data_IF_108282172870
#
_entry.id   IF_108282172870
#
_cell.length_a   1.000
_cell.length_b   1.000
_cell.length_c   1.000
_cell.angle_alpha   90.00
_cell.angle_beta   90.00
_cell.angle_gamma   90.00
#
_symmetry.space_group_name_H-M   'P 1'
#
loop_
_entity.id
_entity.type
_entity.pdbx_description
1 polymer ?
#
# COMPACT_ATOMS: atom_id res chain seq x y z
N UNK A 1 -11.35 19.52 20.22
CA UNK A 1 -10.15 19.00 19.75
C UNK A 1 -10.76 18.44 18.83
N UNK A 2 -10.69 18.92 17.20
CA UNK A 2 -11.51 17.94 16.08
C UNK A 2 -10.35 16.19 15.72
N UNK A 3 -11.26 15.49 16.20
CA UNK A 3 -10.88 14.20 15.78
C UNK A 3 -10.23 13.68 14.99
N UNK A 4 -9.00 13.57 14.59
CA UNK A 4 -8.22 13.17 13.35
C UNK A 4 -9.00 11.83 12.91
N UNK A 5 -8.91 12.26 11.52
CA UNK A 5 -9.61 11.14 10.73
C UNK A 5 -8.87 9.89 10.42
N UNK A 6 -10.06 8.85 11.01
CA UNK A 6 -9.19 7.80 10.96
C UNK A 6 -9.38 6.99 9.39
N UNK A 7 -8.18 6.06 8.99
CA UNK A 7 -7.97 6.01 7.50
C UNK A 7 -8.92 4.87 6.80
N UNK A 8 -9.40 4.29 8.03
CA UNK A 8 -10.67 3.04 7.94
C UNK A 8 -11.71 3.86 7.36
N UNK A 9 -12.12 5.22 8.40
CA UNK A 9 -13.33 5.77 7.68
C UNK A 9 -13.32 6.44 6.62
N UNK A 10 -11.93 6.80 6.15
CA UNK A 10 -11.82 7.66 4.82
C UNK A 10 -11.74 6.15 3.73
N UNK A 11 -11.72 4.82 4.07
CA UNK A 11 -11.89 3.84 3.29
C UNK A 11 -13.63 3.60 3.20
N UNK A 12 -14.24 3.74 4.02
CA UNK A 12 -15.86 3.20 4.24
C UNK A 12 -16.37 4.48 2.65
N UNK A 13 -15.86 5.90 3.10
CA UNK A 13 -16.86 6.43 2.31
C UNK A 13 -15.99 6.86 1.10
N UNK A 14 -14.77 5.78 0.64
CA UNK A 14 -14.75 6.03 -1.09
C UNK A 14 -15.11 4.37 -1.46
N UNK A 15 -15.63 3.92 -0.81
CA UNK A 15 -16.84 2.68 -1.00
C UNK A 15 -17.84 3.15 -1.42
N UNK A 16 -18.57 4.00 -0.72
CA UNK A 16 -19.83 4.68 -0.76
C UNK A 16 -19.98 5.81 -1.48
N UNK A 17 -18.74 6.19 -2.19
CA UNK A 17 -18.32 7.08 -3.65
C UNK A 17 -18.26 5.91 -4.86
N UNK A 18 -18.31 4.38 -4.88
CA UNK A 18 -17.76 3.44 -5.41
C UNK A 18 -16.98 3.88 -6.24
N UNK A 19 -15.69 4.25 -5.59
CA UNK A 19 -14.05 4.62 -6.18
C UNK A 19 -13.75 2.81 -6.37
N UNK A 20 -13.12 2.33 -7.90
CA UNK A 20 -12.64 1.12 -7.76
C UNK A 20 -11.45 0.81 -7.42
N UNK A 21 -10.94 -0.32 -7.40
CA UNK A 21 -10.01 -0.89 -6.93
C UNK A 21 -9.40 -0.29 -5.62
N UNK A 22 -10.07 -0.54 -4.89
CA UNK A 22 -9.55 0.01 -3.56
C UNK A 22 -9.74 -1.35 -2.56
N UNK A 23 -9.05 -1.62 -1.66
CA UNK A 23 -9.13 -2.49 -0.72
C UNK A 23 -10.34 -2.69 -0.05
N UNK A 24 -11.18 -3.85 0.56
CA UNK A 24 -12.39 -3.73 1.62
C UNK A 24 -12.11 -3.75 2.71
N UNK A 25 -11.79 -2.98 3.76
CA UNK A 25 -11.46 -3.09 4.90
C UNK A 25 -12.65 -3.60 5.45
N UNK A 26 -12.03 -4.75 6.81
CA UNK A 26 -12.63 -5.73 7.58
C UNK A 26 -13.15 -4.91 8.73
N UNK A 27 -11.45 -4.42 9.33
CA UNK A 27 -11.67 -4.00 10.91
C UNK A 27 -10.65 -3.34 10.61
N UNK A 28 -10.75 -1.96 11.66
CA UNK A 28 -9.83 -0.62 11.96
C UNK A 28 -9.84 -0.51 13.29
N UNK A 29 -9.06 0.60 13.86
CA UNK A 29 -9.02 0.82 15.22
C UNK A 29 -7.77 1.18 16.00
N UNK A 30 -7.40 2.02 17.00
CA UNK A 30 -6.84 1.93 18.04
C UNK A 30 -6.38 0.46 18.73
N UNK A 31 -5.36 0.82 19.07
CA UNK A 31 -4.83 -0.22 20.10
C UNK A 31 -4.26 -0.16 21.26
N UNK A 32 -5.48 0.41 22.20
CA UNK A 32 -5.68 0.66 23.39
C UNK A 32 -4.47 0.69 24.65
N UNK A 33 -3.92 -0.66 23.87
CA UNK A 33 -2.44 -0.54 25.04
C UNK A 33 -1.31 -0.63 24.30
N UNK A 34 -1.57 0.26 23.23
CA UNK A 34 -0.30 0.40 22.55
C UNK A 34 -0.04 1.74 22.15
N UNK A 35 0.46 2.26 23.24
CA UNK A 35 1.22 4.28 23.36
C UNK A 35 2.31 4.35 23.26
N UNK A 36 2.76 5.07 22.34
CA UNK A 36 4.32 5.42 22.00
C UNK A 36 4.32 6.79 22.71
N UNK A 37 5.04 7.01 23.64
CA UNK A 37 5.91 8.69 23.77
C UNK A 37 7.05 8.62 23.42
N UNK A 38 7.40 9.17 22.40
CA UNK A 38 8.35 9.46 21.77
C UNK A 38 9.42 9.96 22.28
N UNK A 39 8.77 11.45 22.91
CA UNK A 39 9.76 12.13 24.03
C UNK A 39 10.40 10.91 25.64
N UNK A 40 9.81 10.70 25.97
CA UNK A 40 10.16 9.51 26.81
C UNK A 40 11.92 8.91 26.09
N UNK A 41 11.48 8.69 25.28
CA UNK A 41 12.56 7.54 24.28
C UNK A 41 13.78 8.41 23.77
N UNK A 42 13.25 9.83 22.91
CA UNK A 42 14.12 10.96 22.40
C UNK A 42 14.08 11.89 22.56
N UNK A 43 14.53 12.38 24.10
CA UNK A 43 13.97 13.76 24.45
C UNK A 43 14.62 14.51 23.53
N UNK A 44 16.01 14.38 22.79
CA UNK A 44 16.84 15.52 22.01
C UNK A 44 15.75 16.27 21.30
N UNK A 45 14.98 15.14 20.21
CA UNK A 45 14.11 15.10 19.19
C UNK A 45 12.63 16.11 19.21
N UNK A 46 12.80 16.74 20.49
CA UNK A 46 11.44 17.57 20.87
C UNK A 46 12.22 18.92 21.81
N UNK A 47 11.05 20.33 20.74
CA UNK A 47 11.57 21.39 21.92
C UNK A 47 10.95 21.12 23.43
N UNK A 48 11.68 21.77 24.25
CA UNK A 48 11.36 22.23 25.65
C UNK A 48 9.83 23.42 25.75
N UNK A 49 9.20 22.16 26.39
CA UNK A 49 7.89 22.82 26.19
C UNK A 49 6.94 22.56 25.56
N UNK A 50 6.79 22.04 24.82
CA UNK A 50 5.94 21.22 23.37
C UNK A 50 4.84 20.34 24.12
N UNK A 51 3.77 19.94 24.24
CA UNK A 51 3.41 19.15 24.86
C UNK A 51 3.30 17.68 23.80
N UNK A 52 3.50 16.78 24.55
CA UNK A 52 3.71 15.82 24.23
C UNK A 52 2.29 14.72 23.50
N UNK A 53 2.70 14.21 22.90
CA UNK A 53 1.18 13.92 22.39
C UNK A 53 1.66 12.35 21.94
N UNK A 54 0.80 11.01 23.17
CA UNK A 54 1.39 9.82 22.70
C UNK A 54 1.27 9.23 21.71
N UNK A 55 1.74 8.81 20.59
CA UNK A 55 1.36 8.05 19.21
C UNK A 55 0.47 6.97 19.52
N UNK A 56 -0.89 6.95 19.40
CA UNK A 56 -1.97 6.18 19.16
C UNK A 56 -1.55 5.13 18.37
N UNK A 57 -1.25 3.47 18.44
CA UNK A 57 -0.88 3.03 17.55
C UNK A 57 -2.29 2.79 16.86
N UNK A 58 -2.47 2.27 15.86
CA UNK A 58 -3.70 2.41 14.97
C UNK A 58 -3.52 1.15 14.03
N UNK A 59 -4.73 0.30 14.06
CA UNK A 59 -4.45 -1.23 13.18
C UNK A 59 -5.69 -0.97 11.55
N UNK A 60 -5.59 -1.52 10.69
CA UNK A 60 -6.50 -1.59 9.75
C UNK A 60 -6.42 -3.18 9.15
N UNK A 61 -7.35 -3.71 9.01
CA UNK A 61 -6.86 -5.41 8.31
C UNK A 61 -7.87 -5.06 7.35
N UNK A 62 -7.43 -5.44 5.85
CA UNK A 62 -7.93 -5.31 4.13
C UNK A 62 -8.22 -7.09 4.46
N UNK A 63 -9.72 -6.96 3.79
CA UNK A 63 -10.10 -8.62 3.08
C UNK A 63 -9.11 -8.71 1.96
N UNK A 64 -8.78 -8.28 0.81
CA UNK A 64 -8.17 -8.62 0.17
C UNK A 64 -6.79 -8.20 0.17
N UNK A 65 -5.75 -10.07 0.62
CA UNK A 65 -4.47 -9.32 0.66
C UNK A 65 -3.51 -10.28 -0.76
N UNK A 66 -3.73 -9.27 -2.06
CA UNK A 66 -3.18 -9.10 -3.27
C UNK A 66 -4.19 -10.32 -3.79
N UNK A 67 -3.54 -10.86 -5.05
CA UNK A 67 -4.51 -11.82 -5.92
C UNK A 67 -3.16 -12.75 -6.31
N UNK A 68 -3.72 -14.29 -6.01
CA UNK A 68 -2.82 -14.83 -6.72
C UNK A 68 -1.80 -14.85 -7.64
N UNK A 69 -0.56 -15.23 -7.50
CA UNK A 69 0.79 -15.32 -8.44
C UNK A 69 -0.07 -16.32 -9.11
N UNK A 70 -1.25 -17.08 -9.70
CA UNK A 70 -1.21 -18.04 -10.78
C UNK A 70 -2.29 -17.28 -11.09
N UNK A 71 -2.81 -16.33 -10.20
CA UNK A 71 -3.72 -15.37 -11.67
C UNK A 71 -3.55 -15.00 -12.24
N UNK A 72 -2.12 -14.34 -12.45
CA UNK A 72 -1.65 -13.61 -13.34
C UNK A 72 -1.32 -14.64 -14.29
N UNK A 73 -1.75 -14.00 -15.68
CA UNK A 73 -1.52 -14.77 -17.12
C UNK A 73 0.04 -15.03 -17.32
N UNK A 74 0.81 -13.73 -17.13
CA UNK A 74 2.49 -13.61 -17.60
C UNK A 74 3.04 -13.36 -16.18
N UNK A 75 3.83 -13.42 -16.13
CA UNK A 75 5.24 -12.90 -15.27
C UNK A 75 5.36 -11.36 -15.48
N UNK A 76 5.17 -10.97 -16.98
CA UNK A 76 4.92 -9.59 -17.62
C UNK A 76 3.24 -8.42 -16.78
N UNK A 77 2.27 -9.21 -16.86
CA UNK A 77 1.08 -8.55 -16.12
C UNK A 77 1.66 -8.82 -14.44
N UNK A 78 1.97 -9.43 -13.65
CA UNK A 78 2.69 -9.18 -12.13
C UNK A 78 3.37 -8.40 -12.50
N UNK A 79 4.58 -8.25 -13.02
CA UNK A 79 5.95 -7.01 -12.68
C UNK A 79 5.30 -5.25 -13.75
N UNK A 80 3.89 -5.59 -14.74
CA UNK A 80 3.52 -3.89 -14.95
C UNK A 80 2.78 -4.10 -13.76
N UNK A 81 1.60 -4.48 -13.18
CA UNK A 81 1.14 -4.34 -12.15
C UNK A 81 1.55 -3.60 -10.94
N UNK A 82 2.54 -4.00 -10.79
CA UNK A 82 3.38 -3.92 -9.38
C UNK A 82 4.12 -2.94 -10.06
N UNK A 83 4.71 -2.13 -11.10
CA UNK A 83 5.42 -0.74 -11.72
C UNK A 83 4.07 0.31 -11.66
N UNK A 84 3.01 -0.08 -12.10
CA UNK A 84 2.08 0.85 -12.38
C UNK A 84 1.08 1.23 -11.37
N UNK A 85 1.00 0.52 -10.05
CA UNK A 85 0.82 0.75 -8.86
C UNK A 85 1.45 1.72 -8.15
N UNK A 86 2.81 2.25 -8.45
CA UNK A 86 3.83 2.77 -7.47
C UNK A 86 4.16 4.16 -8.00
N UNK A 87 3.66 4.60 -9.41
CA UNK A 87 3.82 5.95 -9.94
C UNK A 87 3.43 6.12 -11.18
N UNK A 88 2.85 6.98 -11.50
CA UNK A 88 2.19 7.29 -13.16
C UNK A 88 3.30 7.02 -14.20
N UNK A 89 3.99 5.80 -14.61
CA UNK A 89 4.87 5.21 -14.85
C UNK A 89 4.40 5.18 -15.97
N UNK A 90 4.30 5.43 -17.42
CA UNK A 90 4.69 5.01 -18.25
C UNK A 90 6.23 4.48 -19.16
N UNK A 91 6.13 3.18 -19.25
CA UNK A 91 7.42 2.28 -20.08
C UNK A 91 7.67 3.42 -21.04
N UNK A 92 8.94 3.55 -21.56
CA UNK A 92 9.52 4.03 -22.81
C UNK A 92 9.37 3.03 -24.11
N UNK A 93 8.86 3.34 -25.25
CA UNK A 93 8.31 1.92 -26.35
C UNK A 93 9.76 1.13 -26.30
N UNK A 94 10.67 1.35 -25.73
CA UNK A 94 12.06 0.68 -26.05
C UNK A 94 12.44 -0.07 -25.05
N UNK A 95 11.65 -0.23 -23.72
CA UNK A 95 11.80 -0.91 -22.40
C UNK A 95 10.45 -1.87 -22.97
N UNK A 96 9.18 -1.38 -23.44
CA UNK A 96 8.66 -2.33 -23.54
C UNK A 96 8.88 -3.48 -24.72
N UNK A 97 9.42 -3.31 -25.15
CA UNK A 97 10.06 -3.88 -26.70
C UNK A 97 11.33 -5.23 -26.26
N UNK A 98 12.26 -4.64 -24.86
CA UNK A 98 13.04 -5.90 -24.41
C UNK A 98 12.49 -6.53 -23.66
N UNK A 99 10.98 -6.32 -23.34
CA UNK A 99 10.59 -7.55 -22.10
C UNK A 99 9.91 -8.09 -22.61
N UNK A 100 9.21 -8.11 -24.50
CA UNK A 100 8.38 -8.94 -25.27
C UNK A 100 9.65 -9.82 -26.36
N UNK A 101 10.70 -9.41 -26.33
CA UNK A 101 11.80 -10.36 -26.62
C UNK A 101 12.14 -11.08 -25.75
N UNK A 102 12.45 -11.56 -24.41
CA UNK A 102 12.43 -12.01 -23.66
C UNK A 102 11.32 -12.98 -23.43
N UNK A 103 10.40 -13.16 -23.51
CA UNK A 103 9.31 -14.35 -23.48
C UNK A 103 8.67 -14.69 -24.60
N UNK A 104 9.92 -14.64 -26.12
CA UNK A 104 9.77 -15.15 -27.38
C UNK A 104 10.60 -15.97 -27.09
N UNK A 105 12.38 -15.76 -26.41
CA UNK A 105 12.65 -16.76 -26.49
C UNK A 105 12.81 -17.70 -25.55
N UNK A 106 12.53 -17.97 -24.38
CA UNK A 106 11.74 -18.56 -23.56
C UNK A 106 10.97 -19.71 -24.08
N UNK A 107 9.72 -19.75 -25.27
CA UNK A 107 8.94 -20.00 -25.89
C UNK A 107 9.40 -21.10 -26.85
N UNK A 108 10.68 -21.16 -27.16
CA UNK A 108 11.02 -21.51 -28.13
C UNK A 108 12.33 -22.56 -27.61
N UNK A 109 12.70 -22.62 -26.64
CA UNK A 109 13.35 -23.46 -25.75
C UNK A 109 12.84 -25.10 -24.83
N UNK A 110 11.24 -24.97 -25.23
CA UNK A 110 10.91 -25.62 -24.80
C UNK A 110 10.27 -27.01 -26.16
N UNK A 111 10.65 -27.08 -26.61
CA UNK A 111 10.52 -27.82 -27.50
C UNK A 111 11.45 -29.34 -27.70
#
# INVERSE_FOLDING_TARGET
MEEMQKEGNVYAQLHEKGVPHIPHVVAHGDVDQQKTDARTSFPDLFEPGEPSRPFQHYYIVFREVGRRLTDFRTTHELVIKDAMKDSGYRPSPERANMISANNSEKKTSLR
#
